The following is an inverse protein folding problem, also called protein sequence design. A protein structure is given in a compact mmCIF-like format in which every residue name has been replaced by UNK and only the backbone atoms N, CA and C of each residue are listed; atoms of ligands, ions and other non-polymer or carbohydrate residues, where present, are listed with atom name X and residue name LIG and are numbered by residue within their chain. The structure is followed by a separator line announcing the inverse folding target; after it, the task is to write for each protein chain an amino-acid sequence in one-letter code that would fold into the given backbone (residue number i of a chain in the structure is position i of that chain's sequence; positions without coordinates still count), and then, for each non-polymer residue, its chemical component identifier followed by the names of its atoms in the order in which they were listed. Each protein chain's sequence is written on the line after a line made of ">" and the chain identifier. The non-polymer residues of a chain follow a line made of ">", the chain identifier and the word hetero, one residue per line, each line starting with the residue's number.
data_IF_942291850817
#
_entry.id   IF_942291850817
#
_cell.length_a   1.000
_cell.length_b   1.000
_cell.length_c   1.000
_cell.angle_alpha   90.00
_cell.angle_beta   90.00
_cell.angle_gamma   90.00
#
_symmetry.space_group_name_H-M   'P 1'
#
loop_
_entity.id
_entity.type
_entity.pdbx_description
1 polymer ?
#
# COMPACT_ATOMS: atom_id res chain seq x y z
N UNK A 1 51.89 -25.89 -17.67
CA UNK A 1 51.30 -24.54 -17.03
C UNK A 1 50.02 -24.46 -17.81
N UNK A 2 49.56 -24.65 -17.47
CA UNK A 2 47.78 -23.97 -18.62
C UNK A 2 47.43 -23.11 -18.11
N UNK A 3 47.29 -22.02 -18.89
CA UNK A 3 46.57 -20.92 -18.11
C UNK A 3 46.00 -19.95 -19.92
N UNK A 4 45.18 -20.56 -20.15
CA UNK A 4 43.84 -19.91 -21.29
C UNK A 4 42.99 -19.13 -20.60
N UNK A 5 43.37 -17.52 -20.52
CA UNK A 5 42.41 -16.16 -20.55
C UNK A 5 41.51 -16.08 -21.18
N UNK A 6 40.62 -17.04 -20.99
CA UNK A 6 39.21 -16.19 -21.76
C UNK A 6 38.72 -14.64 -21.92
N UNK A 7 38.34 -14.23 -22.79
CA UNK A 7 37.85 -13.04 -23.21
C UNK A 7 36.45 -12.81 -22.51
N UNK A 8 35.55 -11.90 -22.98
CA UNK A 8 35.52 -10.59 -22.43
C UNK A 8 33.43 -10.91 -21.97
N UNK A 9 32.84 -10.51 -21.19
CA UNK A 9 32.05 -9.73 -20.61
C UNK A 9 31.14 -8.68 -19.39
N UNK A 10 31.09 -7.50 -20.11
CA UNK A 10 30.20 -6.69 -19.51
C UNK A 10 29.11 -7.21 -19.03
N UNK A 11 28.24 -7.19 -17.21
CA UNK A 11 27.15 -6.06 -17.78
C UNK A 11 26.87 -5.70 -16.59
N UNK A 12 26.32 -4.52 -16.35
CA UNK A 12 25.26 -3.83 -15.20
C UNK A 12 25.55 -3.07 -14.44
N UNK A 13 25.98 -1.76 -14.77
CA UNK A 13 24.82 -0.70 -14.15
C UNK A 13 24.28 -1.35 -12.89
N UNK A 14 24.29 -1.33 -11.56
CA UNK A 14 24.29 -1.25 -10.33
C UNK A 14 23.65 -0.27 -10.11
N UNK A 15 21.88 0.09 -10.56
CA UNK A 15 20.91 0.59 -9.64
C UNK A 15 20.25 0.73 -8.61
N UNK A 16 21.03 1.20 -7.63
CA UNK A 16 19.95 0.61 -6.56
C UNK A 16 18.69 1.46 -6.41
N UNK A 17 17.62 0.29 -5.96
CA UNK A 17 16.26 0.99 -5.98
C UNK A 17 15.79 1.49 -4.93
N UNK A 18 16.21 3.18 -5.07
CA UNK A 18 15.14 4.14 -3.97
C UNK A 18 13.90 4.05 -4.84
N UNK A 19 13.26 2.75 -3.86
CA UNK A 19 12.32 3.76 -2.63
C UNK A 19 11.34 4.70 -3.26
N UNK A 20 10.32 4.53 -3.24
CA UNK A 20 8.91 4.74 -3.36
C UNK A 20 9.12 5.95 -2.95
N UNK A 21 9.40 7.09 -3.13
CA UNK A 21 9.19 8.63 -2.90
C UNK A 21 7.85 9.43 -3.69
N UNK A 22 6.56 8.39 -4.48
CA UNK A 22 5.53 9.01 -4.91
C UNK A 22 4.79 9.17 -4.27
N UNK A 23 4.32 8.53 -3.24
CA UNK A 23 3.40 8.92 -2.02
C UNK A 23 2.81 10.00 -0.63
N UNK A 24 4.53 10.83 -0.65
CA UNK A 24 4.61 11.65 0.22
C UNK A 24 4.58 12.44 -0.41
N UNK A 25 4.73 13.10 -1.81
CA UNK A 25 4.49 14.74 -2.86
C UNK A 25 3.15 14.68 -2.82
N UNK A 26 2.21 13.50 -2.83
CA UNK A 26 0.84 13.98 -2.81
C UNK A 26 0.07 14.19 -1.71
N UNK A 27 0.67 14.15 -0.70
CA UNK A 27 -0.22 14.42 0.53
C UNK A 27 0.63 16.30 0.97
N UNK A 28 1.99 16.58 0.18
CA UNK A 28 2.01 18.01 0.36
C UNK A 28 1.32 18.71 -0.40
N UNK A 29 0.85 18.37 -1.42
CA UNK A 29 -0.24 19.39 -1.76
C UNK A 29 -1.80 19.85 -1.24
N UNK A 30 -1.83 19.70 -0.09
CA UNK A 30 -3.10 19.62 0.08
C UNK A 30 -3.08 20.74 1.89
N UNK A 31 -3.89 21.28 2.31
CA UNK A 31 -4.12 22.19 3.07
C UNK A 31 -4.09 20.74 4.75
N UNK A 32 -3.06 20.88 5.50
CA UNK A 32 -2.98 20.29 6.64
C UNK A 32 -3.59 19.33 7.22
N UNK A 33 -4.43 20.30 7.78
CA UNK A 33 -6.15 20.07 7.91
C UNK A 33 -6.92 18.82 7.15
N UNK A 34 -6.99 19.33 6.23
CA UNK A 34 -7.71 17.74 5.25
C UNK A 34 -7.03 16.76 4.92
N UNK A 35 -4.96 16.53 5.01
CA UNK A 35 -4.73 15.51 5.30
C UNK A 35 -4.99 15.12 6.49
N UNK A 36 -4.87 15.76 7.93
CA UNK A 36 -5.33 15.26 9.02
C UNK A 36 -6.96 14.55 9.26
N UNK A 37 -7.76 15.08 8.15
CA UNK A 37 -9.29 14.32 8.37
C UNK A 37 -9.14 13.59 7.68
N UNK A 38 -8.59 13.42 6.27
CA UNK A 38 -8.46 11.78 5.55
C UNK A 38 -7.85 10.75 6.14
N UNK A 39 -6.56 11.36 6.90
CA UNK A 39 -5.79 10.53 7.96
C UNK A 39 -6.88 9.92 9.26
N UNK A 40 -7.77 10.25 9.50
CA UNK A 40 -8.72 10.07 10.55
C UNK A 40 -9.55 9.14 9.72
N UNK A 41 -10.17 9.05 8.93
CA UNK A 41 -10.65 8.57 7.98
C UNK A 41 -10.26 7.18 7.63
N UNK A 42 -9.14 7.17 7.55
CA UNK A 42 -8.37 6.05 7.11
C UNK A 42 -7.78 4.86 8.61
N UNK A 43 -7.76 5.92 9.80
CA UNK A 43 -7.78 4.95 10.72
C UNK A 43 -9.03 4.80 10.97
N UNK A 44 -10.01 5.35 11.07
CA UNK A 44 -11.36 4.81 11.26
C UNK A 44 -11.62 3.52 10.51
N UNK A 45 -11.48 3.50 8.99
CA UNK A 45 -11.33 2.21 8.36
C UNK A 45 -10.21 0.84 9.09
N UNK A 46 -9.16 1.65 9.49
CA UNK A 46 -8.33 0.60 10.02
C UNK A 46 -8.72 -0.19 11.23
N UNK A 47 -9.74 0.74 12.13
CA UNK A 47 -9.97 0.06 13.03
C UNK A 47 -11.57 -0.50 12.97
N UNK A 48 -12.19 -1.10 11.55
CA UNK A 48 -13.00 -1.62 11.56
C UNK A 48 -14.88 -1.02 11.31
N UNK A 49 -14.69 0.49 11.96
CA UNK A 49 -15.76 1.35 12.14
C UNK A 49 -16.52 2.15 10.67
N UNK A 50 -15.24 1.63 9.94
CA UNK A 50 -16.14 2.06 8.27
C UNK A 50 -15.73 1.30 7.32
N UNK A 51 -16.72 1.09 6.64
CA UNK A 51 -16.17 0.04 5.09
C UNK A 51 -15.76 0.90 4.32
N UNK A 52 -14.58 0.16 3.29
CA UNK A 52 -14.13 0.81 2.14
C UNK A 52 -15.21 1.88 1.74
N UNK A 53 -16.46 1.36 1.18
CA UNK A 53 -17.14 2.29 0.67
C UNK A 53 -17.21 3.31 0.99
N UNK A 54 -17.19 2.99 2.33
CA UNK A 54 -17.96 4.02 3.33
C UNK A 54 -16.70 5.35 3.15
N UNK A 55 -15.39 4.66 3.54
CA UNK A 55 -14.17 5.71 3.90
C UNK A 55 -14.07 6.12 2.37
N UNK A 56 -13.88 5.74 1.89
CA UNK A 56 -13.74 6.68 -0.46
C UNK A 56 -14.71 7.38 -0.11
N UNK A 57 -15.83 6.96 0.08
CA UNK A 57 -17.17 8.64 0.14
C UNK A 57 -16.76 9.81 0.40
N UNK A 58 -16.69 9.89 2.27
CA UNK A 58 -15.95 10.28 2.84
C UNK A 58 -14.60 11.04 2.74
N UNK A 59 -13.39 10.18 1.98
CA UNK A 59 -12.52 10.71 1.83
C UNK A 59 -13.03 11.98 0.35
N UNK A 60 -13.57 11.30 -0.68
CA UNK A 60 -14.03 12.23 -1.55
C UNK A 60 -14.82 13.46 -1.07
N UNK A 61 -15.83 13.19 -0.23
CA UNK A 61 -15.90 14.56 0.13
C UNK A 61 -15.37 15.75 0.76
N UNK A 62 -14.19 14.77 1.82
CA UNK A 62 -13.06 15.81 1.92
C UNK A 62 -12.88 16.93 1.17
N UNK A 63 -12.06 16.08 0.28
CA UNK A 63 -11.55 16.53 -0.81
C UNK A 63 -11.99 17.88 -1.60
N UNK A 64 -13.16 17.32 -1.82
CA UNK A 64 -14.43 18.39 -2.99
C UNK A 64 -14.44 19.67 -2.49
N UNK A 65 -14.08 19.64 -0.55
CA UNK A 65 -14.28 21.12 -0.23
C UNK A 65 -13.45 22.25 -0.57
N UNK A 66 -12.39 21.82 -1.49
CA UNK A 66 -11.30 22.52 -1.89
C UNK A 66 -11.69 23.39 -3.13
N UNK A 67 -12.60 23.04 -3.79
CA UNK A 67 -12.76 23.52 -5.23
C UNK A 67 -11.50 23.54 -6.32
N UNK A 68 -10.68 22.46 -5.84
CA UNK A 68 -10.14 22.08 -6.74
C UNK A 68 -10.49 21.76 -8.33
N UNK A 69 -10.28 22.53 -9.37
CA UNK A 69 -10.66 22.34 -10.59
C UNK A 69 -9.69 21.26 -11.37
N UNK A 70 -10.78 20.13 -11.69
CA UNK A 70 -10.74 18.63 -11.85
C UNK A 70 -9.58 18.44 -13.09
N UNK A 71 -9.49 19.38 -13.73
CA UNK A 71 -8.18 18.81 -14.46
C UNK A 71 -6.94 19.39 -14.47
N UNK A 72 -5.96 18.30 -14.21
CA UNK A 72 -4.40 18.61 -13.86
C UNK A 72 -4.20 18.35 -11.73
N UNK A 73 -5.37 18.09 -11.34
CA UNK A 73 -5.62 18.47 -9.75
C UNK A 73 -5.03 17.70 -8.81
N UNK A 74 -4.50 18.56 -8.02
CA UNK A 74 -4.27 17.79 -6.68
C UNK A 74 -4.89 17.11 -5.44
N UNK A 75 -6.31 17.70 -5.98
CA UNK A 75 -7.38 16.44 -5.67
C UNK A 75 -7.55 15.05 -6.34
N UNK A 76 -7.22 14.77 -7.77
CA UNK A 76 -6.85 13.46 -7.83
C UNK A 76 -5.84 12.69 -7.02
N UNK A 77 -4.61 13.34 -7.02
CA UNK A 77 -3.87 12.44 -6.89
C UNK A 77 -3.76 12.12 -5.31
N UNK A 78 -4.22 13.47 -4.50
CA UNK A 78 -4.46 13.07 -3.10
C UNK A 78 -5.85 12.03 -3.10
N UNK A 79 -6.79 11.66 -3.54
CA UNK A 79 -7.36 10.81 -3.29
C UNK A 79 -7.36 9.74 -3.89
N UNK A 80 -6.38 9.30 -5.13
CA UNK A 80 -5.71 8.09 -5.36
C UNK A 80 -4.71 7.87 -4.38
N UNK A 81 -4.03 8.61 -3.47
CA UNK A 81 -3.06 8.26 -2.56
C UNK A 81 -3.86 7.41 -1.27
N UNK A 82 -4.73 8.28 -0.68
CA UNK A 82 -5.55 8.07 0.35
C UNK A 82 -6.63 6.41 -0.03
N UNK A 83 -6.92 6.15 -1.30
CA UNK A 83 -7.82 4.83 -1.55
C UNK A 83 -6.59 3.93 -1.78
N UNK A 84 -5.59 3.87 -2.44
CA UNK A 84 -4.47 3.12 -2.09
C UNK A 84 -3.69 2.70 -0.72
N UNK A 85 -3.81 3.89 -0.18
CA UNK A 85 -3.72 3.14 1.76
C UNK A 85 -4.82 2.41 2.03
N UNK A 86 -5.94 2.41 1.94
CA UNK A 86 -7.01 1.45 2.20
C UNK A 86 -6.86 0.45 1.03
N UNK A 87 -6.52 0.11 0.11
CA UNK A 87 -6.45 -0.78 -0.78
C UNK A 87 -4.66 -2.26 -0.17
N UNK A 88 -3.61 -1.42 0.37
CA UNK A 88 -2.38 -1.73 0.79
C UNK A 88 -3.11 -1.96 2.11
N UNK A 89 -3.89 -1.50 3.12
CA UNK A 89 -4.22 -2.33 4.41
C UNK A 89 -5.26 -3.25 4.15
N UNK A 90 -6.27 -3.33 3.10
CA UNK A 90 -6.95 -4.91 3.18
C UNK A 90 -5.87 -6.17 2.19
N UNK A 91 -4.90 -5.54 1.59
CA UNK A 91 -4.09 -6.91 0.94
C UNK A 91 -3.42 -7.40 2.30
N UNK A 92 -2.72 -6.35 3.07
CA UNK A 92 -2.12 -6.86 4.48
C UNK A 92 -3.41 -7.62 5.27
N UNK A 93 -4.41 -7.25 5.42
CA UNK A 93 -5.44 -7.89 6.12
C UNK A 93 -5.28 -9.43 5.80
N UNK A 94 -6.00 -9.56 4.42
CA UNK A 94 -6.09 -10.68 3.49
C UNK A 94 -4.76 -11.35 3.90
N UNK A 95 -3.68 -10.94 3.84
CA UNK A 95 -2.25 -11.81 3.26
C UNK A 95 -2.05 -12.60 4.88
N UNK A 96 -2.48 -11.67 6.04
CA UNK A 96 -2.31 -12.23 7.20
C UNK A 96 -3.40 -12.92 8.20
N UNK A 97 -4.29 -13.29 7.32
CA UNK A 97 -5.39 -13.86 7.44
C UNK A 97 -4.91 -15.23 6.89
N UNK A 98 -4.39 -15.48 5.51
CA UNK A 98 -3.51 -16.81 4.69
C UNK A 98 -2.71 -17.56 5.65
N UNK A 99 -2.45 -16.45 6.27
CA UNK A 99 -0.89 -16.88 7.07
C UNK A 99 -1.32 -17.97 8.39
N UNK A 100 -2.20 -17.28 8.80
CA UNK A 100 -2.78 -17.75 9.95
C UNK A 100 -3.51 -19.14 9.87
N UNK A 101 -4.37 -19.56 8.69
CA UNK A 101 -5.03 -20.70 8.22
C UNK A 101 -4.03 -21.58 7.54
N UNK A 102 -2.91 -21.24 7.03
CA UNK A 102 -1.81 -22.52 6.76
C UNK A 102 -1.29 -22.52 7.98
N UNK A 103 -0.73 -21.89 8.91
CA UNK A 103 -0.22 -22.35 10.38
C UNK A 103 -1.51 -23.68 11.00
N UNK A 104 -2.39 -23.46 11.04
CA UNK A 104 -4.03 -23.96 11.91
C UNK A 104 -3.68 -25.45 10.93
N UNK A 105 -4.11 -25.05 9.39
CA UNK A 105 -3.77 -27.09 8.64
C UNK A 105 -2.29 -27.47 8.97
N UNK A 106 -1.55 -27.22 9.55
CA UNK A 106 -0.54 -27.88 9.25
C UNK A 106 -0.09 -28.41 10.85
N UNK A 107 -0.62 -27.72 11.93
CA UNK A 107 -0.71 -28.51 12.95
C UNK A 107 -1.91 -29.86 13.26
N UNK A 108 -2.90 -30.19 12.77
CA UNK A 108 -4.04 -30.62 12.50
C UNK A 108 -3.40 -31.69 11.78
N UNK A 109 -2.70 -31.53 10.48
CA UNK A 109 -2.13 -32.83 9.90
C UNK A 109 -1.10 -33.47 10.51
N UNK A 110 -0.37 -33.51 11.79
CA UNK A 110 0.17 -33.91 12.52
C UNK A 110 -0.14 -35.18 13.93
N UNK A 111 -1.68 -34.25 14.30
CA UNK A 111 -2.10 -35.38 14.99
C UNK A 111 -2.98 -36.42 14.91
N UNK A 112 -2.74 -36.55 13.18
CA UNK A 112 -3.85 -37.55 12.94
C UNK A 112 -2.77 -38.93 12.51
N UNK A 113 -1.17 -38.81 12.57
CA UNK A 113 -0.51 -39.90 12.00
C UNK A 113 0.16 -40.53 13.06
N UNK A 114 -0.74 -40.85 14.57
CA UNK A 114 -0.17 -41.50 15.57
C UNK A 114 -1.03 -42.41 15.85
N UNK A 115 -2.57 -42.91 14.83
CA UNK A 115 -2.85 -43.99 15.43
C UNK A 115 -3.19 -45.23 13.79
#
# INVERSE_FOLDING_TARGET
>A
MSETRNGPREPTKSVPPEEEEEDEEAVTLLSPELARDCTSVTEQFRAGELSKSSAILRIHDILSKTQANVEGDPFVKAFESFVSILDAFERFRGNAASRGEQQTSTLVGELSRDQ
#
